data_IF_044605624209
#
_entry.id   IF_044605624209
#
_cell.length_a   1.000
_cell.length_b   1.000
_cell.length_c   1.000
_cell.angle_alpha   90.00
_cell.angle_beta   90.00
_cell.angle_gamma   90.00
#
_symmetry.space_group_name_H-M   'P 1'
#
loop_
_entity.id
_entity.type
_entity.pdbx_description
1 polymer ?
#
# COMPACT_ATOMS: atom_id res chain seq x y z
N UNK A 1 -2.67 -16.50 4.41
CA UNK A 1 -2.36 -15.39 4.79
C UNK A 1 -2.37 -15.90 6.46
N UNK A 2 -3.90 -16.20 6.88
CA UNK A 2 -3.42 -16.20 8.01
C UNK A 2 -2.27 -17.13 8.85
N UNK A 3 -2.37 -18.64 8.06
CA UNK A 3 -0.78 -19.02 8.68
C UNK A 3 0.13 -18.36 8.07
N UNK A 4 0.42 -17.61 7.59
CA UNK A 4 2.14 -17.01 7.17
C UNK A 4 2.06 -16.18 8.40
N UNK A 5 0.89 -15.26 9.11
CA UNK A 5 0.85 -14.58 10.35
C UNK A 5 1.51 -15.32 11.65
N UNK A 6 0.73 -16.72 11.75
CA UNK A 6 0.76 -17.43 12.67
C UNK A 6 2.44 -18.40 12.79
N UNK A 7 2.86 -18.65 11.38
CA UNK A 7 4.58 -19.08 11.41
C UNK A 7 5.25 -17.88 11.68
N UNK A 8 5.49 -16.22 11.43
CA UNK A 8 5.92 -15.41 11.48
C UNK A 8 5.74 -15.13 13.72
N UNK A 9 4.74 -15.19 14.01
CA UNK A 9 4.52 -15.20 15.63
C UNK A 9 5.20 -16.30 15.95
N UNK A 10 5.20 -17.47 15.60
CA UNK A 10 6.13 -18.56 16.14
C UNK A 10 7.92 -18.22 15.60
N UNK A 11 7.96 -17.61 14.84
CA UNK A 11 9.54 -17.11 14.77
C UNK A 11 9.79 -15.91 14.93
N UNK A 12 9.22 -15.61 15.53
CA UNK A 12 9.67 -14.54 16.31
C UNK A 12 9.44 -12.83 15.47
N UNK A 13 9.46 -12.94 13.84
CA UNK A 13 8.83 -12.14 13.20
C UNK A 13 7.73 -11.00 13.30
N UNK A 14 8.27 -9.78 13.28
CA UNK A 14 6.99 -9.08 13.40
C UNK A 14 6.64 -9.23 11.56
N UNK A 15 5.32 -9.22 10.99
CA UNK A 15 4.30 -9.20 9.99
C UNK A 15 3.64 -7.49 9.93
N UNK A 16 3.87 -7.71 8.81
CA UNK A 16 3.45 -6.05 8.21
C UNK A 16 2.49 -6.15 6.72
N UNK A 17 1.33 -5.57 6.73
CA UNK A 17 0.87 -5.94 4.81
C UNK A 17 0.86 -4.41 4.44
N UNK A 18 1.43 -4.23 3.30
CA UNK A 18 1.59 -2.69 2.44
C UNK A 18 -0.11 -2.88 1.53
N UNK A 19 -0.56 -2.48 1.45
CA UNK A 19 -1.54 -2.08 0.39
C UNK A 19 -1.11 -0.67 -0.25
N UNK A 20 -1.43 -0.73 -1.58
CA UNK A 20 -1.19 0.41 -2.51
C UNK A 20 -2.24 0.28 -3.94
N UNK A 21 -2.34 1.54 -4.26
CA UNK A 21 -3.45 1.66 -5.44
C UNK A 21 -2.76 1.00 -7.02
N UNK A 22 -3.59 0.36 -7.27
CA UNK A 22 -3.22 0.28 -9.15
C UNK A 22 -4.02 1.57 -9.99
N UNK A 23 -3.04 1.65 -11.01
CA UNK A 23 -3.79 2.60 -11.99
C UNK A 23 -5.38 3.10 -12.28
N UNK A 24 -6.51 2.61 -12.10
CA UNK A 24 -7.47 2.11 -12.24
C UNK A 24 -8.37 3.13 -10.88
N UNK A 25 -7.48 2.36 -9.79
CA UNK A 25 -8.08 3.11 -8.52
C UNK A 25 -7.54 4.45 -8.09
N UNK A 26 -5.96 4.64 -8.73
CA UNK A 26 -6.01 6.09 -8.62
C UNK A 26 -7.27 6.63 -9.84
N UNK A 27 -6.92 6.72 -10.78
CA UNK A 27 -8.45 7.16 -11.30
C UNK A 27 -9.73 7.07 -10.84
N UNK A 28 -10.64 6.35 -10.56
CA UNK A 28 -11.28 6.44 -9.59
C UNK A 28 -10.83 7.08 -7.98
N UNK A 29 -10.13 7.61 -8.08
CA UNK A 29 -9.98 8.29 -6.77
C UNK A 29 -10.17 7.71 -5.81
N UNK A 30 -10.36 6.64 -5.10
CA UNK A 30 -11.12 5.91 -3.69
C UNK A 30 -9.91 5.48 -2.82
N UNK A 31 -10.09 6.21 -1.70
CA UNK A 31 -9.61 5.83 -1.06
C UNK A 31 -9.70 4.68 -0.02
N UNK A 32 -11.24 4.89 -0.22
CA UNK A 32 -11.82 3.29 0.88
C UNK A 32 -12.56 2.29 -0.66
N UNK A 33 -11.00 1.65 -0.59
CA UNK A 33 -11.52 0.40 -1.68
C UNK A 33 -11.55 -0.85 -0.75
N UNK A 34 -12.46 -2.15 -1.58
CA UNK A 34 -12.38 -3.06 -0.61
C UNK A 34 -11.02 -3.71 -0.60
N UNK A 35 -9.92 -3.31 -0.91
CA UNK A 35 -8.72 -3.81 -0.88
C UNK A 35 -8.07 -3.54 0.49
N UNK A 36 -8.07 -2.17 0.90
CA UNK A 36 -7.93 -1.05 2.00
C UNK A 36 -9.10 -1.74 3.04
N UNK A 37 -10.14 -2.09 2.67
CA UNK A 37 -10.91 -2.59 3.55
C UNK A 37 -10.85 -3.68 4.18
N UNK A 38 -10.81 -4.76 3.63
CA UNK A 38 -10.76 -6.04 3.69
C UNK A 38 -8.95 -6.23 4.50
N UNK A 39 -8.15 -5.39 3.97
CA UNK A 39 -6.56 -5.79 4.80
C UNK A 39 -6.65 -5.20 5.46
N UNK A 40 -7.15 -3.89 6.36
CA UNK A 40 -7.00 -3.42 7.61
C UNK A 40 -7.84 -4.22 8.61
N UNK A 41 -8.87 -4.51 8.08
CA UNK A 41 -9.50 -5.78 9.05
C UNK A 41 -9.35 -7.47 9.39
N UNK A 42 -8.48 -7.81 8.13
CA UNK A 42 -7.95 -8.58 8.53
C UNK A 42 -6.72 -8.62 9.32
N UNK A 43 -5.57 -7.53 9.12
CA UNK A 43 -4.25 -6.96 9.48
C UNK A 43 -4.89 -6.57 11.72
N UNK A 44 -5.95 -6.14 11.65
CA UNK A 44 -6.80 -6.42 12.89
C UNK A 44 -6.94 -7.53 13.61
N UNK A 45 -7.37 -8.42 12.90
CA UNK A 45 -7.66 -9.65 13.27
C UNK A 45 -6.52 -10.32 13.42
N UNK A 46 -5.77 -10.65 12.84
CA UNK A 46 -4.72 -11.20 13.19
C UNK A 46 -3.35 -10.24 13.79
N UNK A 47 -3.41 -9.13 14.58
CA UNK A 47 -2.73 -8.60 15.05
C UNK A 47 -1.25 -8.74 14.37
N UNK A 48 -1.38 -7.79 13.26
CA UNK A 48 -0.30 -7.54 11.84
C UNK A 48 -0.69 -5.98 12.04
N UNK A 49 0.99 -5.92 11.68
CA UNK A 49 1.26 -4.21 10.74
C UNK A 49 0.03 -4.14 9.40
N UNK A 50 -0.29 -2.87 9.61
CA UNK A 50 -1.08 -2.35 8.38
C UNK A 50 -0.67 -0.82 7.68
N UNK A 51 -0.01 -0.81 6.70
CA UNK A 51 0.68 0.48 5.94
C UNK A 51 -0.47 0.51 4.78
N UNK A 52 -1.04 1.88 4.88
CA UNK A 52 -2.04 2.03 3.73
C UNK A 52 -1.07 3.40 2.72
N UNK A 53 -1.19 2.69 1.63
CA UNK A 53 -0.42 3.63 0.75
C UNK A 53 -1.22 4.39 -0.25
N UNK A 54 -2.59 4.07 -0.16
CA UNK A 54 -3.68 4.71 -1.24
C UNK A 54 -2.99 6.19 -1.17
N UNK A 55 -3.64 7.07 0.21
CA UNK A 55 -3.11 8.30 0.24
C UNK A 55 -1.93 9.21 -0.46
N UNK A 56 -0.77 8.31 -0.61
CA UNK A 56 0.21 8.56 -1.30
C UNK A 56 0.25 8.73 -2.74
N UNK A 57 -0.74 8.30 -3.66
CA UNK A 57 -1.19 8.62 -4.85
C UNK A 57 -2.20 8.82 -4.68
N UNK A 58 -3.08 8.94 -3.94
CA UNK A 58 -4.72 9.68 -3.94
C UNK A 58 -4.68 10.71 -2.83
N UNK A 59 -4.08 11.68 -4.13
CA UNK A 59 -4.43 13.06 -2.98
C UNK A 59 -4.44 14.31 -4.47
N UNK A 60 -4.24 15.60 -3.72
CA UNK A 60 -4.90 16.88 -4.46
C UNK A 60 -4.19 16.58 -6.23
N UNK A 61 -2.89 16.02 -6.60
CA UNK A 61 -2.39 16.17 -7.64
C UNK A 61 -3.07 15.00 -8.81
N UNK A 62 -3.37 16.20 -9.85
CA UNK A 62 -4.08 15.26 -11.07
C UNK A 62 -3.52 13.46 -11.48
N UNK A 63 -4.12 12.79 -11.84
CA UNK A 63 -4.23 11.54 -12.21
C UNK A 63 -3.21 11.17 -12.88
N UNK A 64 -3.22 11.85 -14.40
CA UNK A 64 -2.70 11.40 -14.96
C UNK A 64 -1.03 11.99 -14.88
N UNK A 65 -1.22 12.89 -14.09
CA UNK A 65 0.29 13.41 -13.59
C UNK A 65 1.29 12.55 -12.40
N UNK A 66 0.29 11.61 -11.74
CA UNK A 66 0.46 10.66 -10.44
C UNK A 66 0.96 9.46 -11.59
N UNK A 67 0.27 9.06 -12.61
CA UNK A 67 0.88 7.76 -13.46
C UNK A 67 1.98 8.22 -14.21
N UNK A 68 2.39 9.63 -14.97
CA UNK A 68 3.54 9.49 -15.18
C UNK A 68 4.59 10.14 -14.38
N UNK A 69 4.21 10.27 -13.33
CA UNK A 69 5.48 10.32 -12.34
C UNK A 69 5.62 9.33 -11.58
N UNK A 70 5.04 8.34 -11.47
CA UNK A 70 5.31 6.99 -10.30
C UNK A 70 5.15 5.90 -10.80
N UNK A 71 4.51 5.41 -12.01
CA UNK A 71 4.56 4.79 -13.16
C UNK A 71 5.44 4.54 -14.15
N UNK A 72 5.45 3.23 -14.68
CA UNK A 72 6.35 2.85 -15.79
C UNK A 72 5.25 2.96 -17.05
N UNK A 73 5.54 3.91 -17.94
CA UNK A 73 4.28 3.76 -18.98
C UNK A 73 4.02 2.87 -19.83
N UNK A 74 2.81 2.26 -19.83
CA UNK A 74 2.19 1.28 -20.23
C UNK A 74 1.86 0.01 -19.66
N UNK A 75 2.43 -0.32 -18.19
CA UNK A 75 3.11 -1.58 -16.83
C UNK A 75 2.26 -0.73 -15.41
N UNK A 76 1.82 -1.52 -14.72
CA UNK A 76 1.10 -1.67 -13.76
C UNK A 76 2.17 -1.24 -12.74
N UNK A 77 3.69 -1.44 -12.91
CA UNK A 77 5.12 -1.11 -11.74
C UNK A 77 4.92 0.22 -11.64
N UNK A 78 5.64 0.81 -10.70
CA UNK A 78 6.25 1.95 -10.30
C UNK A 78 7.55 1.92 -11.37
N UNK A 79 8.03 3.11 -11.33
CA UNK A 79 9.45 3.85 -11.85
C UNK A 79 10.16 4.15 -10.33
N UNK A 80 11.57 4.40 -10.87
CA UNK A 80 12.46 4.52 -9.94
C UNK A 80 11.46 5.99 -8.43
N UNK A 81 11.19 6.97 -9.27
CA UNK A 81 10.13 7.74 -8.37
C UNK A 81 9.27 7.38 -7.89
N UNK A 82 8.29 6.05 -8.01
CA UNK A 82 7.02 5.59 -7.51
C UNK A 82 7.64 4.68 -6.08
N UNK A 83 8.80 4.19 -6.32
CA UNK A 83 9.48 3.17 -5.57
C UNK A 83 9.74 4.10 -4.59
N UNK A 84 10.18 5.10 -4.75
CA UNK A 84 10.51 6.24 -3.49
C UNK A 84 9.80 6.47 -2.65
N UNK A 85 8.76 6.96 -3.54
CA UNK A 85 7.15 7.03 -2.82
C UNK A 85 6.87 5.94 -1.98
N UNK A 86 6.70 5.01 -2.12
CA UNK A 86 6.06 3.68 -1.75
C UNK A 86 7.10 3.63 -0.53
N UNK A 87 8.30 3.47 -0.38
CA UNK A 87 9.87 3.55 0.42
C UNK A 87 9.22 4.60 1.29
N UNK A 88 8.83 5.97 1.40
CA UNK A 88 8.89 7.00 2.35
C UNK A 88 7.49 6.80 2.76
N UNK A 89 6.78 6.59 2.00
CA UNK A 89 4.97 5.94 2.49
C UNK A 89 5.13 5.01 3.91
N UNK A 90 5.79 3.73 3.63
CA UNK A 90 6.07 2.54 4.64
C UNK A 90 7.00 3.30 5.59
N UNK A 91 8.08 3.92 5.82
CA UNK A 91 8.84 3.97 6.69
C UNK A 91 8.13 5.08 7.83
N UNK A 92 7.19 6.07 7.31
CA UNK A 92 6.32 7.02 7.99
C UNK A 92 5.37 6.71 8.33
N UNK A 93 4.62 4.49 8.34
CA UNK A 93 4.01 3.95 8.45
C UNK A 93 4.27 3.23 9.88
N UNK A 94 5.84 2.77 9.68
CA UNK A 94 6.59 2.26 10.48
C UNK A 94 7.20 2.80 11.85
N UNK A 95 6.96 4.12 11.88
CA UNK A 95 7.80 5.19 12.50
C UNK A 95 6.47 5.73 14.04
N UNK A 96 5.55 4.97 13.35
CA UNK A 96 4.30 5.33 14.35
C UNK A 96 3.72 4.46 14.94
#
# INVERSE_FOLDING_TARGET
>A
MAEAAQLCRQQGVKLSIGVYPWAEQISGRRLKSKQVLFWREFAKKERVGFVDLFPYFINKIPTEKILSMYFIPGDVHWNEAGHALVARGIMNNMEK
#
